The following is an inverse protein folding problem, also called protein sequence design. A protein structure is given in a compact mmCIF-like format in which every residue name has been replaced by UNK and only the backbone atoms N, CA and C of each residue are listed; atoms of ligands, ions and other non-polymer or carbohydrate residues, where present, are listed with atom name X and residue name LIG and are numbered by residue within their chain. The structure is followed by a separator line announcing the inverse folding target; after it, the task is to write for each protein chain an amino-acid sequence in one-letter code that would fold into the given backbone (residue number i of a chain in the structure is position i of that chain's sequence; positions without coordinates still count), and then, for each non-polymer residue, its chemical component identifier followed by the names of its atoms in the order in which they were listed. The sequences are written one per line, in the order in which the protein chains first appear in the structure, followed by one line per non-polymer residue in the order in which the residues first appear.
data_IF_316472365436
#
_entry.id   IF_316472365436
#
_cell.length_a   1.000
_cell.length_b   1.000
_cell.length_c   1.000
_cell.angle_alpha   90.00
_cell.angle_beta   90.00
_cell.angle_gamma   90.00
#
_symmetry.space_group_name_H-M   'P 1'
#
loop_
_entity.id
_entity.type
_entity.pdbx_description
1 polymer ?
#
# COMPACT_ATOMS: atom_id res chain seq x y z
N UNK A 1 -77.98 -0.79 -25.85
CA UNK A 1 -78.60 0.47 -24.50
C UNK A 1 -76.96 0.23 -23.25
N UNK A 2 -76.15 1.19 -22.98
CA UNK A 2 -75.31 1.57 -22.84
C UNK A 2 -74.63 -0.09 -21.78
N UNK A 3 -73.17 -0.25 -21.92
CA UNK A 3 -72.48 -1.27 -21.22
C UNK A 3 -72.10 -0.67 -19.85
N UNK A 4 -72.21 -1.52 -18.75
CA UNK A 4 -72.00 -1.35 -17.20
C UNK A 4 -70.41 -1.30 -16.92
N UNK A 5 -70.21 -0.81 -16.62
CA UNK A 5 -69.05 -0.31 -16.13
C UNK A 5 -68.58 -1.24 -14.39
N UNK A 6 -67.45 -2.01 -14.84
CA UNK A 6 -67.07 -2.93 -13.77
C UNK A 6 -66.09 -2.04 -13.17
N UNK A 7 -65.94 -1.92 -11.59
CA UNK A 7 -64.99 -1.58 -10.78
C UNK A 7 -63.97 -2.47 -10.26
N UNK A 8 -62.64 -1.70 -10.57
CA UNK A 8 -61.66 -3.01 -9.97
C UNK A 8 -61.59 -3.31 -8.99
N UNK A 9 -61.69 -4.83 -8.14
CA UNK A 9 -61.39 -5.65 -7.25
C UNK A 9 -59.92 -5.31 -6.51
N UNK A 10 -60.06 -4.38 -5.69
CA UNK A 10 -58.87 -4.71 -4.91
C UNK A 10 -58.54 -5.76 -3.98
N UNK A 11 -57.36 -6.57 -4.64
CA UNK A 11 -56.59 -7.64 -4.18
C UNK A 11 -55.96 -6.99 -2.42
N UNK A 12 -56.74 -7.38 -1.76
CA UNK A 12 -55.92 -8.09 -0.19
C UNK A 12 -54.18 -8.44 -0.65
N UNK A 13 -53.05 -8.13 -0.18
CA UNK A 13 -52.40 -9.01 -0.07
C UNK A 13 -51.62 -8.50 1.33
N UNK A 14 -51.50 -10.29 1.98
CA UNK A 14 -51.28 -10.49 3.53
C UNK A 14 -49.86 -10.64 3.34
N UNK A 15 -48.60 -10.31 4.02
CA UNK A 15 -47.65 -10.44 4.45
C UNK A 15 -46.94 -9.39 4.61
N UNK A 16 -46.74 -8.43 5.97
CA UNK A 16 -46.17 -8.04 6.56
C UNK A 16 -45.84 -7.99 7.75
N UNK A 17 -45.17 -9.26 8.15
CA UNK A 17 -44.26 -9.34 9.49
C UNK A 17 -42.85 -10.15 9.30
N UNK A 18 -42.27 -10.32 10.07
CA UNK A 18 -40.94 -10.64 10.18
C UNK A 18 -40.05 -10.31 8.75
N UNK A 19 -38.79 -9.43 9.32
CA UNK A 19 -37.14 -9.55 9.32
C UNK A 19 -36.87 -8.15 10.04
N UNK A 20 -36.51 -8.21 11.24
CA UNK A 20 -36.40 -7.59 12.67
C UNK A 20 -34.74 -8.47 12.80
N UNK A 21 -33.70 -8.13 12.56
CA UNK A 21 -32.63 -8.73 13.21
C UNK A 21 -31.35 -7.66 13.73
N UNK A 22 -30.98 -7.83 14.36
CA UNK A 22 -30.47 -7.01 15.58
C UNK A 22 -28.78 -6.48 15.53
N UNK A 23 -29.02 -4.64 15.14
CA UNK A 23 -28.12 -4.06 15.33
C UNK A 23 -27.06 -3.59 16.76
N UNK A 24 -28.10 -4.64 17.75
CA UNK A 24 -26.80 -3.86 19.49
C UNK A 24 -26.10 -4.84 19.17
N UNK A 25 -24.94 -5.89 18.62
CA UNK A 25 -24.30 -6.30 19.59
C UNK A 25 -22.82 -5.69 18.82
N UNK A 26 -22.87 -5.37 17.49
CA UNK A 26 -21.61 -4.55 16.97
C UNK A 26 -20.82 -3.56 17.07
N UNK A 27 -22.04 -2.46 17.54
CA UNK A 27 -21.84 -1.40 18.28
C UNK A 27 -21.14 -1.62 19.76
N UNK A 28 -21.88 -2.56 20.54
CA UNK A 28 -21.10 -3.52 21.51
C UNK A 28 -19.79 -3.49 22.08
N UNK A 29 -19.33 -4.28 20.87
CA UNK A 29 -17.86 -4.76 20.38
C UNK A 29 -16.95 -3.45 19.79
N UNK A 30 -17.70 -2.32 19.43
CA UNK A 30 -16.79 -1.58 18.78
C UNK A 30 -16.40 -0.71 19.89
N UNK A 31 -17.25 -0.94 21.16
CA UNK A 31 -17.48 0.54 21.76
C UNK A 31 -16.60 -0.22 22.93
N UNK A 32 -16.53 -1.88 23.37
CA UNK A 32 -15.68 -1.80 24.32
C UNK A 32 -14.01 -2.12 24.41
N UNK A 33 -14.13 -2.44 22.70
CA UNK A 33 -12.62 -2.57 22.29
C UNK A 33 -11.98 -1.02 21.89
N UNK A 34 -12.29 0.45 22.05
CA UNK A 34 -12.00 1.69 21.72
C UNK A 34 -11.53 2.10 23.36
N UNK A 35 -12.55 1.38 24.69
CA UNK A 35 -12.36 1.67 26.21
C UNK A 35 -10.95 1.16 26.61
N UNK A 36 -10.14 0.08 26.33
CA UNK A 36 -9.27 -0.80 26.55
C UNK A 36 -8.20 -0.26 25.55
N UNK A 37 -7.97 0.49 24.64
CA UNK A 37 -6.96 0.59 23.84
C UNK A 37 -6.33 2.14 24.24
N UNK A 38 -7.75 3.06 24.72
CA UNK A 38 -7.26 3.99 25.19
C UNK A 38 -6.64 3.88 26.97
N UNK A 39 -7.42 2.95 28.07
CA UNK A 39 -6.50 2.55 28.75
C UNK A 39 -4.90 2.23 28.79
N UNK A 40 -4.80 1.19 27.73
CA UNK A 40 -3.45 0.70 27.83
C UNK A 40 -2.46 2.09 27.46
N UNK A 41 -2.74 3.29 26.19
CA UNK A 41 -2.44 4.09 26.14
C UNK A 41 -1.95 5.36 26.98
N UNK A 42 -2.78 5.45 28.58
CA UNK A 42 -2.66 6.65 29.27
C UNK A 42 -1.78 5.70 30.23
N UNK A 43 -1.83 4.33 30.66
CA UNK A 43 -0.89 3.68 31.36
C UNK A 43 0.40 3.61 31.05
N UNK A 44 0.55 3.22 29.71
CA UNK A 44 2.13 3.34 29.31
C UNK A 44 2.33 4.95 29.20
N UNK A 45 2.00 6.15 28.52
CA UNK A 45 2.03 7.49 29.30
C UNK A 45 2.56 7.56 30.59
N UNK A 46 1.75 7.45 31.61
CA UNK A 46 2.40 7.27 33.38
C UNK A 46 3.76 6.37 33.33
N UNK A 47 3.64 5.35 32.63
CA UNK A 47 4.97 4.54 33.45
C UNK A 47 6.09 5.51 32.22
N UNK A 48 5.83 6.12 31.14
CA UNK A 48 7.08 6.70 30.58
C UNK A 48 7.86 8.45 31.73
N UNK A 49 6.59 8.77 32.11
CA UNK A 49 6.56 9.57 33.49
C UNK A 49 7.06 9.50 34.56
N UNK A 50 7.45 8.38 34.87
CA UNK A 50 7.79 7.68 35.97
C UNK A 50 9.13 7.28 36.19
N UNK A 51 9.80 6.31 34.69
CA UNK A 51 10.87 6.13 34.60
C UNK A 51 12.02 7.34 34.77
N UNK A 52 11.49 8.99 33.61
CA UNK A 52 12.43 10.16 33.43
C UNK A 52 12.77 10.45 34.91
N UNK A 53 11.70 9.94 35.65
CA UNK A 53 12.33 10.76 37.42
C UNK A 53 12.67 10.15 38.25
N UNK A 54 12.95 8.68 38.28
CA UNK A 54 13.73 7.89 39.29
C UNK A 54 14.97 7.84 39.02
N UNK A 55 15.52 8.30 37.21
CA UNK A 55 16.53 8.08 37.41
C UNK A 55 17.70 9.65 37.34
N UNK A 56 18.40 9.99 38.24
CA UNK A 56 19.20 11.30 38.42
C UNK A 56 20.37 11.12 37.35
N UNK A 57 20.50 11.51 35.83
CA UNK A 57 21.55 11.62 35.41
C UNK A 57 22.95 12.02 36.06
N UNK A 58 23.78 10.75 36.05
CA UNK A 58 25.04 11.20 37.32
C UNK A 58 25.92 11.82 36.05
N UNK A 59 26.13 12.84 35.77
CA UNK A 59 27.11 13.37 34.83
C UNK A 59 28.66 13.27 35.82
N UNK A 60 29.68 12.63 35.47
CA UNK A 60 30.68 12.31 35.83
C UNK A 60 31.99 11.59 35.35
N UNK A 61 33.02 11.99 34.59
CA UNK A 61 34.29 11.02 34.72
C UNK A 61 34.72 12.01 33.24
N UNK A 62 35.78 12.84 33.32
CA UNK A 62 36.52 12.95 32.02
C UNK A 62 37.71 12.19 31.79
N UNK A 63 38.14 11.31 30.75
CA UNK A 63 38.91 10.27 30.55
C UNK A 63 40.73 11.06 30.33
N UNK A 64 41.30 10.00 31.06
CA UNK A 64 43.11 10.05 30.59
C UNK A 64 43.31 9.28 29.84
N UNK A 65 44.53 9.68 28.68
CA UNK A 65 44.52 8.74 27.34
C UNK A 65 45.57 7.89 27.40
N UNK A 66 45.22 6.63 27.33
CA UNK A 66 46.62 5.43 26.40
C UNK A 66 46.53 4.88 25.48
N UNK A 67 47.75 5.06 25.15
CA UNK A 67 47.84 4.94 23.58
C UNK A 67 48.01 3.32 23.44
N UNK A 68 47.17 3.39 22.16
CA UNK A 68 47.71 2.02 21.46
C UNK A 68 47.01 0.53 21.42
N UNK A 69 46.96 0.25 20.41
CA UNK A 69 47.11 0.24 18.62
C UNK A 69 45.83 0.32 17.57
N UNK A 70 46.16 0.46 16.81
CA UNK A 70 45.21 0.44 15.32
C UNK A 70 44.53 -0.80 15.21
N UNK A 71 43.15 -0.73 15.47
CA UNK A 71 41.94 -1.44 14.93
C UNK A 71 41.34 -0.62 14.14
N UNK A 72 41.39 -0.13 12.92
CA UNK A 72 40.12 0.44 11.91
C UNK A 72 38.81 0.21 11.68
N UNK A 73 38.34 0.14 13.04
CA UNK A 73 36.72 -0.12 12.82
C UNK A 73 36.31 0.86 12.59
N UNK A 74 36.09 0.87 10.55
CA UNK A 74 35.28 1.84 9.86
C UNK A 74 33.85 1.53 9.83
N UNK A 75 32.84 1.64 11.09
CA UNK A 75 31.56 1.36 11.60
C UNK A 75 31.02 2.75 11.85
N UNK A 76 31.64 3.64 11.42
CA UNK A 76 30.27 4.70 11.38
C UNK A 76 29.81 4.89 9.82
N UNK A 77 28.19 4.11 10.10
CA UNK A 77 27.37 4.44 8.99
C UNK A 77 27.34 6.49 9.38
N UNK A 78 28.14 6.96 8.90
CA UNK A 78 27.43 8.36 8.62
C UNK A 78 26.52 8.65 7.51
N UNK A 79 25.56 8.21 7.95
CA UNK A 79 24.15 8.93 7.01
C UNK A 79 25.02 9.96 6.57
N UNK A 80 25.70 10.21 5.71
CA UNK A 80 25.17 11.59 4.55
C UNK A 80 23.68 11.98 4.10
N UNK A 81 22.88 12.31 5.16
CA UNK A 81 21.89 12.86 4.08
C UNK A 81 22.50 13.90 3.05
N UNK A 82 22.66 13.21 1.96
CA UNK A 82 22.69 14.34 1.17
C UNK A 82 22.35 15.36 1.27
N UNK A 83 22.84 16.67 1.36
CA UNK A 83 22.66 18.44 1.59
C UNK A 83 21.03 18.47 0.42
N UNK A 84 19.84 18.26 1.32
CA UNK A 84 18.18 17.89 0.60
C UNK A 84 19.13 19.38 -0.15
N UNK A 85 18.75 18.68 -1.73
CA UNK A 85 18.60 19.82 -3.01
C UNK A 85 17.34 19.47 -2.69
N UNK A 86 16.25 20.76 -2.21
CA UNK A 86 14.64 20.75 -2.13
C UNK A 86 14.44 20.50 -3.83
N UNK A 87 14.27 19.53 -4.05
CA UNK A 87 13.95 19.34 -5.66
C UNK A 87 12.18 19.56 -5.77
N UNK A 88 12.49 20.45 -6.76
CA UNK A 88 11.11 20.71 -7.01
C UNK A 88 10.19 19.43 -7.61
N UNK A 89 8.92 19.80 -7.15
CA UNK A 89 7.98 18.55 -8.17
C UNK A 89 7.77 18.61 -8.92
N UNK A 90 8.74 17.79 -9.97
CA UNK A 90 8.45 17.64 -12.05
C UNK A 90 8.75 16.22 -11.83
N UNK A 91 7.83 16.26 -12.65
CA UNK A 91 7.62 14.86 -12.63
C UNK A 91 7.66 14.22 -14.26
N UNK A 92 7.95 12.76 -14.75
CA UNK A 92 8.75 12.47 -14.07
C UNK A 92 9.79 12.37 -12.76
N UNK A 93 10.57 13.97 -14.03
CA UNK A 93 12.29 13.73 -13.85
C UNK A 93 12.90 13.31 -12.51
N UNK A 94 12.31 14.31 -11.88
CA UNK A 94 12.73 15.07 -10.55
C UNK A 94 12.40 13.33 -9.23
N UNK A 95 11.65 12.73 -9.80
CA UNK A 95 10.83 11.76 -8.62
C UNK A 95 12.08 10.15 -9.12
N UNK A 96 12.42 10.43 -10.55
CA UNK A 96 12.70 9.39 -11.23
C UNK A 96 14.35 9.68 -10.79
N UNK A 97 15.08 10.07 -10.58
CA UNK A 97 16.32 11.16 -10.19
C UNK A 97 16.44 10.48 -8.96
N UNK A 98 14.89 10.85 -8.16
CA UNK A 98 15.41 10.28 -6.32
C UNK A 98 15.33 8.92 -5.91
N UNK A 99 14.23 8.36 -6.93
CA UNK A 99 14.61 6.75 -7.05
C UNK A 99 16.26 6.13 -7.46
N UNK A 100 16.64 6.60 -8.70
CA UNK A 100 17.98 6.21 -8.97
C UNK A 100 19.19 6.44 -8.05
N UNK A 101 19.14 7.54 -7.24
CA UNK A 101 19.96 8.17 -6.11
C UNK A 101 19.95 6.82 -5.22
N UNK A 102 18.41 6.83 -4.55
CA UNK A 102 18.44 5.88 -3.59
C UNK A 102 18.84 4.09 -3.72
N UNK A 103 18.90 3.77 -4.88
CA UNK A 103 19.10 2.61 -5.65
C UNK A 103 20.87 2.35 -6.25
N UNK A 104 21.34 3.80 -6.20
CA UNK A 104 23.07 3.90 -6.14
C UNK A 104 23.17 4.03 -5.29
N UNK A 105 22.47 4.54 -3.96
CA UNK A 105 23.70 4.77 -2.71
C UNK A 105 23.20 3.75 -1.49
N UNK A 106 22.46 2.82 -1.81
CA UNK A 106 21.72 2.51 -0.47
C UNK A 106 21.50 0.24 -1.21
N UNK A 107 22.93 -0.13 -1.09
CA UNK A 107 23.26 -1.45 -1.08
C UNK A 107 23.18 -2.17 -0.08
N UNK A 108 23.55 -1.64 0.93
CA UNK A 108 22.92 -2.77 1.92
C UNK A 108 21.83 -2.94 2.85
N UNK A 109 20.66 -2.58 1.96
CA UNK A 109 19.33 -2.18 2.65
C UNK A 109 18.29 -3.30 2.24
N UNK A 110 17.14 -3.62 2.91
CA UNK A 110 16.09 -4.21 2.39
C UNK A 110 15.35 -3.66 1.51
N UNK A 111 14.35 -4.21 0.27
CA UNK A 111 13.31 -3.53 -0.45
C UNK A 111 12.44 -2.64 0.67
N UNK A 112 12.02 -2.92 1.46
CA UNK A 112 11.34 -2.39 2.75
C UNK A 112 11.85 -1.05 3.52
N UNK A 113 12.92 -1.06 3.53
CA UNK A 113 13.93 -0.06 3.95
C UNK A 113 13.84 1.31 2.75
N UNK A 114 14.25 0.73 1.54
CA UNK A 114 14.23 1.41 0.45
C UNK A 114 13.03 2.23 0.11
N UNK A 115 11.65 1.88 0.29
CA UNK A 115 10.53 1.94 -0.11
C UNK A 115 9.94 3.04 1.10
N UNK A 116 10.56 2.76 2.25
CA UNK A 116 10.70 4.27 3.47
C UNK A 116 11.46 5.49 2.98
N UNK A 117 12.79 5.06 2.39
CA UNK A 117 13.89 5.55 2.00
C UNK A 117 12.83 6.81 0.88
N UNK A 118 12.64 5.81 -0.02
CA UNK A 118 11.63 6.38 -1.21
C UNK A 118 10.00 6.84 -0.45
N UNK A 119 9.74 6.70 0.42
CA UNK A 119 8.68 7.65 1.09
C UNK A 119 9.03 8.73 1.20
N UNK A 120 10.14 8.88 2.28
CA UNK A 120 10.75 10.17 2.80
C UNK A 120 11.01 11.04 2.02
N UNK A 121 11.22 10.55 0.79
CA UNK A 121 11.95 12.06 -0.40
C UNK A 121 10.57 12.49 -1.15
N UNK A 122 9.62 11.19 -1.57
CA UNK A 122 8.27 11.71 -2.04
C UNK A 122 7.49 12.60 -1.02
N UNK A 123 7.50 12.56 0.03
CA UNK A 123 6.83 13.52 0.96
C UNK A 123 7.54 15.30 1.30
N UNK A 124 8.66 15.47 0.78
CA UNK A 124 8.99 16.33 0.70
C UNK A 124 8.80 17.15 -0.61
N UNK A 125 8.42 16.33 -1.68
CA UNK A 125 7.59 16.97 -2.56
C UNK A 125 5.96 18.31 -2.28
N UNK A 126 6.21 19.26 -2.82
CA UNK A 126 5.13 20.26 -2.61
C UNK A 126 4.05 20.11 -3.43
N UNK A 127 3.47 18.46 -3.50
CA UNK A 127 2.23 18.31 -4.38
C UNK A 127 1.10 17.81 -3.65
N UNK A 128 0.27 18.16 -4.39
CA UNK A 128 -1.49 17.32 -4.46
C UNK A 128 -1.16 15.68 -4.41
N UNK A 129 -0.17 15.16 -5.07
CA UNK A 129 -0.30 13.85 -5.64
C UNK A 129 -0.09 12.87 -4.09
N UNK A 130 -0.98 12.05 -4.48
CA UNK A 130 -0.45 10.96 -3.56
C UNK A 130 -0.08 9.49 -4.31
N UNK A 131 1.25 8.78 -3.47
CA UNK A 131 1.97 8.36 -4.40
C UNK A 131 1.35 6.70 -3.38
N UNK A 132 1.78 5.44 -4.83
CA UNK A 132 2.12 4.22 -4.24
C UNK A 132 3.74 4.26 -4.84
N UNK A 133 4.56 3.28 -3.69
CA UNK A 133 5.53 2.93 -4.14
C UNK A 133 5.74 1.49 -3.66
N UNK A 134 6.26 0.67 -4.97
CA UNK A 134 6.85 -0.82 -5.23
C UNK A 134 7.86 -0.94 -5.06
N UNK A 135 8.96 -1.53 -4.26
CA UNK A 135 10.47 -2.08 -4.37
C UNK A 135 10.10 -3.14 -4.30
N UNK A 136 10.97 -3.88 -5.51
CA UNK A 136 11.07 -5.68 -5.26
C UNK A 136 12.18 -6.08 -6.17
N UNK A 137 12.78 -7.40 -5.52
CA UNK A 137 13.43 -7.56 -6.30
C UNK A 137 13.63 -7.61 -8.26
N UNK A 138 15.01 -7.46 -8.35
CA UNK A 138 15.24 -7.02 -9.71
C UNK A 138 14.40 -8.10 -10.93
N UNK A 139 13.97 -7.77 -11.66
CA UNK A 139 13.44 -8.57 -12.45
C UNK A 139 13.45 -8.19 -13.93
N UNK A 140 13.44 -8.43 -15.01
CA UNK A 140 12.77 -8.17 -16.07
C UNK A 140 11.63 -9.09 -17.24
N UNK A 141 11.28 -9.91 -16.45
CA UNK A 141 10.24 -11.12 -16.99
C UNK A 141 8.83 -10.65 -17.09
N UNK A 142 8.23 -10.33 -17.87
CA UNK A 142 6.51 -10.03 -18.09
C UNK A 142 6.21 -11.60 -17.10
N UNK A 143 6.64 -12.65 -16.79
CA UNK A 143 6.21 -13.52 -16.17
C UNK A 143 6.05 -13.27 -14.44
N UNK A 144 6.90 -12.52 -14.15
CA UNK A 144 7.07 -12.06 -12.58
C UNK A 144 6.35 -10.86 -12.49
N UNK A 145 6.13 -10.00 -13.38
CA UNK A 145 5.84 -8.69 -12.88
C UNK A 145 4.78 -7.91 -14.50
N UNK A 146 3.37 -7.40 -14.18
CA UNK A 146 2.75 -6.91 -15.27
C UNK A 146 2.48 -5.37 -14.65
N UNK A 147 1.91 -4.47 -15.59
CA UNK A 147 1.63 -3.39 -15.47
C UNK A 147 0.60 -2.60 -16.18
N UNK A 148 -0.82 -2.31 -16.03
CA UNK A 148 -1.47 -1.68 -17.22
C UNK A 148 -1.74 -0.63 -16.42
N UNK A 149 -2.36 0.81 -17.14
CA UNK A 149 -2.37 2.07 -16.33
C UNK A 149 -2.51 3.45 -17.36
N UNK A 150 -2.24 4.79 -16.82
CA UNK A 150 -2.08 5.75 -17.64
C UNK A 150 -0.36 6.27 -17.82
N UNK A 151 -0.10 5.75 -18.63
CA UNK A 151 1.30 5.80 -18.60
C UNK A 151 1.87 7.57 -18.11
N UNK A 152 1.17 8.51 -18.41
CA UNK A 152 1.90 10.11 -17.48
C UNK A 152 1.73 9.56 -15.70
N UNK A 153 1.13 8.85 -15.37
CA UNK A 153 0.50 8.43 -13.48
C UNK A 153 1.77 7.10 -12.91
N UNK A 154 2.51 6.41 -13.71
CA UNK A 154 3.82 5.88 -13.71
C UNK A 154 4.52 6.01 -13.91
N UNK A 155 6.25 5.56 -13.19
CA UNK A 155 7.13 5.54 -13.57
C UNK A 155 8.13 3.75 -13.22
N UNK A 156 8.77 3.68 -13.97
CA UNK A 156 9.29 2.10 -13.30
C UNK A 156 10.90 2.68 -13.67
N UNK A 157 11.55 1.90 -12.36
CA UNK A 157 13.13 2.35 -12.73
C UNK A 157 13.45 1.17 -12.06
N UNK A 158 14.46 0.95 -12.88
CA UNK A 158 14.98 -1.28 -12.73
C UNK A 158 16.48 -1.16 -12.97
N UNK A 159 16.97 -1.19 -11.70
CA UNK A 159 18.62 -1.40 -11.91
C UNK A 159 18.95 -2.65 -11.74
N UNK A 160 19.82 -3.55 -12.73
CA UNK A 160 20.32 -4.78 -12.50
C UNK A 160 21.07 -5.26 -11.18
N UNK A 161 20.99 -6.53 -10.59
CA UNK A 161 21.55 -6.37 -9.14
C UNK A 161 21.08 -5.91 -8.25
N UNK A 162 20.14 -4.98 -8.33
CA UNK A 162 19.18 -4.28 -7.26
C UNK A 162 17.96 -4.63 -7.30
N UNK A 163 17.29 -3.53 -7.30
CA UNK A 163 15.66 -3.77 -7.03
C UNK A 163 15.46 -3.33 -8.49
N UNK A 164 13.96 -3.39 -8.66
CA UNK A 164 13.04 -2.74 -9.53
C UNK A 164 11.91 -1.92 -8.53
N UNK A 165 11.97 -0.82 -9.08
CA UNK A 165 10.49 0.11 -8.29
C UNK A 165 10.04 0.89 -9.27
N UNK A 166 8.57 0.53 -8.81
CA UNK A 166 7.60 1.35 -9.41
C UNK A 166 6.84 2.45 -8.64
N UNK A 167 6.48 3.89 -9.67
CA UNK A 167 5.83 4.79 -9.00
C UNK A 167 4.92 4.84 -9.50
N UNK A 168 3.49 5.31 -8.83
CA UNK A 168 2.51 5.29 -9.12
C UNK A 168 1.90 6.61 -8.71
N UNK A 169 1.38 7.80 -9.12
CA UNK A 169 1.04 8.97 -8.44
C UNK A 169 -0.74 8.79 -8.84
N UNK A 170 -1.39 9.37 -7.71
CA UNK A 170 -2.84 9.33 -7.97
C UNK A 170 -2.93 11.13 -8.04
N UNK A 171 -3.82 11.38 -8.87
CA UNK A 171 -3.85 13.06 -8.84
C UNK A 171 -5.36 13.37 -8.16
N UNK A 172 -6.27 12.45 -7.63
CA UNK A 172 -7.69 12.23 -7.57
C UNK A 172 -7.62 11.67 -6.15
N UNK A 173 -7.11 10.94 -5.33
CA UNK A 173 -6.95 10.38 -4.17
C UNK A 173 -7.44 11.10 -2.57
N UNK A 174 -6.46 12.71 -2.95
CA UNK A 174 -6.68 13.19 -1.47
C UNK A 174 -8.50 13.90 -1.21
N UNK A 175 -8.85 14.24 -2.33
CA UNK A 175 -10.37 14.59 -2.74
C UNK A 175 -11.13 13.69 -3.09
N UNK A 176 -10.85 12.43 -3.32
CA UNK A 176 -11.69 10.94 -3.95
C UNK A 176 -12.41 10.74 -2.29
N UNK A 177 -14.18 10.58 -3.18
CA UNK A 177 -15.33 10.32 -2.31
C UNK A 177 -14.75 8.89 -0.72
N UNK A 178 -15.32 9.34 0.21
CA UNK A 178 -15.48 8.53 1.31
C UNK A 178 -15.45 7.04 0.96
N UNK A 179 -16.23 6.32 0.04
CA UNK A 179 -16.49 5.22 -0.32
C UNK A 179 -15.38 4.36 -1.15
N UNK A 180 -14.54 5.40 -1.83
CA UNK A 180 -13.40 5.16 -2.72
C UNK A 180 -12.64 4.15 -2.44
N UNK A 181 -12.24 3.91 -1.57
CA UNK A 181 -11.75 2.69 -0.79
C UNK A 181 -12.29 1.42 -0.57
N UNK A 182 -13.60 1.80 0.23
CA UNK A 182 -14.36 0.89 0.38
C UNK A 182 -14.28 -0.06 -1.15
N UNK A 183 -14.82 0.39 -2.13
CA UNK A 183 -14.75 0.09 -3.53
C UNK A 183 -13.51 -0.75 -4.09
N UNK A 184 -13.10 0.31 -4.00
CA UNK A 184 -11.54 -0.38 -4.83
C UNK A 184 -10.66 -1.53 -3.87
N UNK A 185 -11.30 -1.56 -2.39
CA UNK A 185 -10.93 -2.75 -1.61
C UNK A 185 -11.63 -3.85 -2.06
N UNK A 186 -13.40 -3.86 -2.38
CA UNK A 186 -13.90 -4.60 -2.60
C UNK A 186 -13.50 -5.57 -3.66
N UNK A 187 -13.21 -4.50 -4.91
CA UNK A 187 -12.92 -5.15 -6.37
C UNK A 187 -11.78 -5.97 -6.48
N UNK A 188 -10.80 -5.69 -5.51
CA UNK A 188 -9.04 -6.37 -5.38
C UNK A 188 -9.84 -7.73 -4.63
N UNK A 189 -10.45 -7.45 -3.67
CA UNK A 189 -10.88 -8.93 -2.63
C UNK A 189 -11.77 -9.64 -3.38
N UNK A 190 -12.75 -9.26 -4.55
CA UNK A 190 -13.06 -10.49 -5.23
C UNK A 190 -12.18 -10.85 -6.48
N UNK A 191 -11.36 -10.23 -7.00
CA UNK A 191 -10.61 -10.87 -7.78
C UNK A 191 -9.91 -11.56 -7.60
N UNK A 192 -9.26 -11.62 -6.27
CA UNK A 192 -8.33 -12.06 -5.58
C UNK A 192 -8.94 -13.47 -4.95
N UNK A 193 -10.31 -13.36 -4.69
CA UNK A 193 -11.11 -14.72 -4.46
C UNK A 193 -10.98 -15.59 -5.82
N UNK A 194 -11.16 -15.37 -6.41
CA UNK A 194 -11.10 -16.03 -8.02
C UNK A 194 -9.67 -16.55 -8.20
N UNK A 195 -9.10 -16.01 -8.47
CA UNK A 195 -7.18 -16.58 -8.82
C UNK A 195 -7.20 -15.81 -10.60
N UNK A 196 -5.97 -15.94 -10.86
CA UNK A 196 -5.81 -15.96 -12.36
C UNK A 196 -5.51 -17.08 -13.17
N UNK A 197 -5.78 -17.48 -14.23
CA UNK A 197 -4.93 -18.80 -15.04
C UNK A 197 -4.04 -18.64 -14.91
N UNK A 198 -3.33 -19.55 -14.73
CA UNK A 198 -1.79 -20.17 -15.04
C UNK A 198 -1.29 -20.17 -16.44
N UNK A 199 -0.22 -19.14 -17.13
CA UNK A 199 -0.20 -18.99 -18.68
C UNK A 199 1.36 -19.27 -18.56
N UNK A 200 1.76 -19.72 -19.69
CA UNK A 200 3.61 -20.14 -19.64
C UNK A 200 4.03 -18.95 -19.89
N UNK A 201 4.02 -17.44 -20.39
CA UNK A 201 5.20 -16.90 -20.79
C UNK A 201 4.50 -15.59 -20.49
N UNK A 202 3.78 -14.62 -20.51
CA UNK A 202 3.22 -13.20 -20.08
C UNK A 202 2.00 -13.14 -19.60
N UNK A 203 1.89 -12.33 -18.52
CA UNK A 203 0.59 -11.53 -17.82
C UNK A 203 0.06 -10.30 -18.15
N UNK A 204 1.23 -9.90 -18.90
CA UNK A 204 0.63 -8.47 -19.57
C UNK A 204 -0.78 -8.50 -20.14
N UNK A 205 -0.92 -9.37 -20.96
CA UNK A 205 -2.49 -9.19 -21.46
C UNK A 205 -3.63 -10.40 -20.13
N UNK A 206 -3.05 -10.61 -19.11
CA UNK A 206 -4.50 -10.78 -17.59
C UNK A 206 -4.15 -9.64 -17.23
N UNK A 207 -3.38 -8.52 -16.98
CA UNK A 207 -3.53 -7.30 -16.22
C UNK A 207 -4.21 -6.47 -17.21
N UNK A 208 -4.24 -6.41 -18.58
CA UNK A 208 -5.09 -5.61 -19.61
C UNK A 208 -6.40 -6.23 -19.31
N UNK A 209 -6.81 -7.09 -18.96
CA UNK A 209 -7.89 -8.17 -19.11
C UNK A 209 -8.77 -7.83 -17.67
N UNK A 210 -7.72 -8.08 -16.56
CA UNK A 210 -8.22 -7.92 -14.73
C UNK A 210 -8.80 -6.40 -14.87
N UNK A 211 -7.73 -4.96 -15.40
CA UNK A 211 -8.40 -3.59 -15.39
C UNK A 211 -9.69 -3.56 -15.78
N UNK A 212 -10.42 -4.01 -16.79
CA UNK A 212 -11.72 -3.53 -17.74
C UNK A 212 -12.57 -4.05 -16.02
N UNK A 213 -12.57 -4.75 -14.82
CA UNK A 213 -13.03 -5.14 -14.25
C UNK A 213 -13.42 -3.99 -12.90
N UNK A 214 -12.30 -3.17 -12.64
CA UNK A 214 -11.89 -2.32 -11.93
C UNK A 214 -12.56 -0.83 -12.46
N UNK A 215 -13.08 -0.07 -11.24
CA UNK A 215 -13.57 0.94 -11.53
C UNK A 215 -12.76 2.43 -10.54
N UNK A 216 -12.68 3.34 -11.39
CA UNK A 216 -11.88 4.67 -10.83
C UNK A 216 -10.59 4.42 -10.60
N UNK A 217 -9.78 3.43 -11.24
CA UNK A 217 -8.14 3.10 -11.74
C UNK A 217 -7.74 3.82 -12.78
N UNK A 218 -6.64 3.99 -11.82
CA UNK A 218 -5.85 4.93 -13.03
C UNK A 218 -4.78 3.64 -13.34
N UNK A 219 -4.45 2.62 -12.58
CA UNK A 219 -3.15 1.57 -12.12
C UNK A 219 -3.42 0.52 -11.84
N UNK A 220 -3.33 -0.51 -12.65
CA UNK A 220 -3.15 -1.83 -12.00
C UNK A 220 -1.71 -2.76 -12.27
N UNK A 221 -1.26 -3.23 -11.06
CA UNK A 221 -0.06 -3.88 -11.40
C UNK A 221 -0.32 -5.39 -10.53
N UNK A 222 0.91 -6.42 -11.11
CA UNK A 222 0.99 -7.41 -10.57
C UNK A 222 2.44 -8.05 -10.55
N UNK A 223 2.59 -8.08 -9.22
CA UNK A 223 4.39 -8.56 -9.07
C UNK A 223 4.54 -9.75 -8.35
N UNK A 224 5.12 -10.75 -8.83
CA UNK A 224 5.32 -12.16 -8.34
C UNK A 224 5.75 -11.97 -6.36
N UNK A 225 5.05 -12.47 -6.03
CA UNK A 225 4.96 -12.40 -4.08
C UNK A 225 6.51 -12.86 -3.93
N UNK A 226 7.22 -13.74 -4.35
CA UNK A 226 8.86 -14.65 -4.10
C UNK A 226 10.00 -13.37 -4.33
N UNK A 227 9.49 -12.48 -5.06
CA UNK A 227 10.48 -10.94 -5.49
C UNK A 227 10.35 -9.98 -4.09
N UNK A 228 10.16 -10.75 -2.78
CA UNK A 228 10.37 -9.83 -1.41
C UNK A 228 9.44 -8.20 -2.05
N UNK A 229 8.55 -7.79 -2.23
CA UNK A 229 8.04 -6.74 -2.65
C UNK A 229 7.29 -6.06 -1.50
N UNK A 230 8.04 -4.70 -1.53
CA UNK A 230 6.93 -3.82 -0.35
C UNK A 230 6.44 -2.63 -1.02
N UNK A 231 5.14 -2.45 -0.52
CA UNK A 231 4.38 -1.59 -1.33
C UNK A 231 4.12 -0.47 -0.06
N UNK A 232 4.34 0.61 -0.47
CA UNK A 232 4.16 2.09 0.73
C UNK A 232 3.55 3.14 -0.02
N UNK A 233 3.06 3.58 0.82
CA UNK A 233 2.67 5.14 0.43
C UNK A 233 2.97 6.18 0.83
N UNK A 234 2.68 7.53 -0.15
CA UNK A 234 3.68 8.32 0.35
C UNK A 234 2.27 9.76 0.37
N UNK A 235 2.17 10.80 0.97
CA UNK A 235 1.48 11.82 1.22
C UNK A 235 -0.31 11.08 1.00
N UNK A 236 -0.77 10.20 1.71
CA UNK A 236 -1.71 9.30 2.31
C UNK A 236 -2.27 10.01 3.40
N UNK A 237 -2.29 10.86 4.13
CA UNK A 237 -2.69 11.33 4.86
C UNK A 237 -4.22 10.88 5.31
N UNK A 238 -4.31 10.10 6.67
CA UNK A 238 -5.92 9.59 6.71
C UNK A 238 -6.41 8.29 6.62
N UNK A 239 -5.51 7.85 5.53
CA UNK A 239 -5.84 6.96 4.35
C UNK A 239 -4.18 5.80 4.28
N UNK A 240 -3.79 5.49 5.36
CA UNK A 240 -2.40 5.11 5.48
C UNK A 240 -1.68 3.95 4.25
N UNK A 241 -2.80 3.24 4.15
CA UNK A 241 -2.88 2.46 2.59
C UNK A 241 -2.17 2.85 1.70
N UNK A 242 -2.64 3.91 1.36
CA UNK A 242 -2.10 5.04 -0.17
C UNK A 242 -3.18 4.49 -0.97
N UNK A 243 -3.00 5.22 -2.56
CA UNK A 243 -4.21 5.73 -3.34
C UNK A 243 -4.92 4.41 -3.97
N UNK A 244 -5.32 3.35 -3.43
CA UNK A 244 -5.82 2.49 -3.62
C UNK A 244 -6.24 1.36 -2.69
N UNK A 245 -6.02 0.10 -3.12
CA UNK A 245 -5.78 -1.54 -2.06
C UNK A 245 -4.58 -2.50 -3.07
N UNK A 246 -3.93 -3.35 -2.14
CA UNK A 246 -3.38 -4.32 -2.80
C UNK A 246 -3.69 -5.67 -1.77
N UNK A 247 -3.71 -6.80 -2.47
CA UNK A 247 -3.75 -8.13 -2.12
C UNK A 247 -2.80 -9.00 -2.62
N UNK A 248 -3.40 -10.42 -2.69
CA UNK A 248 -2.28 -11.43 -2.83
C UNK A 248 -3.66 -12.49 -4.00
N UNK A 249 -3.20 -12.12 -5.41
CA UNK A 249 -4.09 -12.78 -6.25
C UNK A 249 -3.18 -14.64 -6.43
N UNK A 250 -3.83 -15.42 -6.14
CA UNK A 250 -3.28 -16.95 -6.88
C UNK A 250 -3.34 -17.12 -7.35
N UNK A 251 -2.18 -18.01 -8.37
CA UNK A 251 -1.97 -18.36 -9.58
C UNK A 251 -3.05 -20.19 -9.72
N UNK A 252 -3.95 -20.08 -10.96
CA UNK A 252 -4.67 -21.31 -10.96
C UNK A 252 -4.17 -22.24 -11.94
N UNK A 253 -4.44 -23.64 -12.09
CA UNK A 253 -3.77 -24.34 -13.21
C UNK A 253 -5.15 -24.15 -13.95
N UNK A 254 -4.60 -23.61 -15.68
CA UNK A 254 -6.17 -23.44 -16.69
C UNK A 254 -6.72 -24.35 -16.37
N UNK A 255 -6.78 -26.30 -16.35
CA UNK A 255 -7.40 -27.29 -16.66
C UNK A 255 -8.15 -27.72 -15.44
N UNK A 256 -7.08 -27.30 -14.48
CA UNK A 256 -7.42 -28.13 -12.81
C UNK A 256 -8.33 -26.95 -12.20
N UNK A 257 -8.26 -25.84 -12.52
CA UNK A 257 -8.54 -24.84 -11.63
C UNK A 257 -7.63 -25.15 -10.07
N UNK A 258 -6.61 -25.40 -10.18
CA UNK A 258 -6.09 -25.81 -8.64
C UNK A 258 -5.23 -25.10 -8.49
N UNK A 259 -4.91 -24.80 -7.22
CA UNK A 259 -3.62 -23.75 -6.77
C UNK A 259 -2.24 -24.35 -7.19
N UNK A 260 -1.66 -23.15 -8.38
CA UNK A 260 -0.11 -23.65 -8.60
C UNK A 260 0.85 -23.23 -7.69
N UNK A 261 0.66 -22.62 -6.66
CA UNK A 261 1.37 -22.39 -5.16
C UNK A 261 2.45 -21.02 -5.56
N UNK A 262 2.33 -20.37 -7.36
CA UNK A 262 2.60 -19.15 -7.68
C UNK A 262 1.81 -18.28 -6.83
N UNK A 263 1.88 -17.26 -6.52
CA UNK A 263 1.13 -16.28 -6.03
C UNK A 263 1.57 -14.48 -6.74
N UNK A 264 0.75 -13.81 -6.91
CA UNK A 264 1.18 -11.94 -7.17
C UNK A 264 0.73 -11.09 -6.38
N UNK A 265 1.29 -10.41 -5.73
CA UNK A 265 0.71 -8.97 -5.19
C UNK A 265 0.07 -8.30 -6.19
N UNK A 266 -1.24 -8.03 -6.32
CA UNK A 266 -2.55 -7.25 -7.08
C UNK A 266 -2.27 -6.04 -6.50
N UNK A 267 -1.68 -4.70 -6.87
CA UNK A 267 -1.67 -3.83 -6.81
C UNK A 267 -3.24 -2.34 -7.61
N UNK A 268 -4.09 -2.35 -7.05
CA UNK A 268 -5.07 -1.35 -7.85
C UNK A 268 -4.89 0.07 -7.23
N UNK A 269 -4.16 1.20 -8.49
CA UNK A 269 -3.97 2.54 -8.00
C UNK A 269 -5.05 3.62 -8.24
N UNK A 270 -6.31 4.50 -7.59
CA UNK A 270 -7.16 4.82 -7.67
C UNK A 270 -7.18 6.09 -8.59
N UNK A 271 -7.52 6.50 -9.57
CA UNK A 271 -7.64 7.68 -10.36
C UNK A 271 -6.92 9.02 -9.78
#
# INVERSE_FOLDING_TARGET
MYPTIMEPVIGHNPIKESYRKPQSDYEKKLMCKTSLVTSVILALCLFAVLIVNIYPVNVGGKPEPRNSPNYVSNDSYHFNSMKPVQLEYIWPDNVEKIVEDILDNNMHVTNDDRAVLIKTELMRFKTNDVFYIMVYDHTQSPNNQAFHGTQSEYITVSKPGKSNVVIYRSHYWRGSPENALTTVTKEIEETCSKGINSIPENYTDITRELYKNFHDINFLGIIDRKLDVSVRSANSFGRARGPGYWDTIPVLDSKTKERTGKEFILIAGYK
#
